data_IF_659476336969
#
_entry.id   IF_659476336969
#
_cell.length_a   1.000
_cell.length_b   1.000
_cell.length_c   1.000
_cell.angle_alpha   90.00
_cell.angle_beta   90.00
_cell.angle_gamma   90.00
#
_symmetry.space_group_name_H-M   'P 1'
#
loop_
_entity.id
_entity.type
_entity.pdbx_description
1 polymer ?
#
# COMPACT_ATOMS: atom_id res chain seq x y z
N UNK A 1 48.30 -25.64 -30.45
CA UNK A 1 47.60 -23.96 -29.95
C UNK A 1 46.08 -24.37 -29.71
N UNK A 2 45.87 -24.65 -28.61
CA UNK A 2 44.87 -24.70 -28.05
C UNK A 2 43.56 -23.46 -27.86
N UNK A 3 43.05 -22.98 -29.15
CA UNK A 3 41.93 -22.14 -28.90
C UNK A 3 41.14 -22.47 -27.75
N UNK A 4 41.22 -22.09 -26.44
CA UNK A 4 39.69 -22.47 -25.73
C UNK A 4 38.97 -21.65 -26.04
N UNK A 5 37.38 -22.20 -26.27
CA UNK A 5 36.37 -22.09 -27.38
C UNK A 5 35.70 -21.22 -26.15
N UNK A 6 35.16 -19.81 -26.18
CA UNK A 6 34.96 -19.29 -25.42
C UNK A 6 33.55 -19.72 -25.88
N UNK A 7 32.83 -20.39 -24.08
CA UNK A 7 31.50 -21.01 -24.05
C UNK A 7 30.34 -19.25 -24.22
N UNK A 8 29.90 -18.95 -25.03
CA UNK A 8 28.79 -17.95 -25.22
C UNK A 8 27.85 -18.15 -23.88
N UNK A 9 27.72 -19.57 -22.81
CA UNK A 9 26.78 -19.80 -22.25
C UNK A 9 27.79 -19.50 -20.68
N UNK A 10 28.88 -18.84 -20.74
CA UNK A 10 29.59 -18.25 -19.95
C UNK A 10 30.40 -17.07 -19.68
N UNK A 11 29.77 -16.13 -18.90
CA UNK A 11 30.24 -15.17 -18.69
C UNK A 11 31.29 -14.67 -18.33
N UNK A 12 32.50 -14.00 -18.43
CA UNK A 12 33.71 -13.57 -18.53
C UNK A 12 33.74 -12.23 -17.20
N UNK A 13 33.14 -13.51 -16.23
CA UNK A 13 33.47 -12.42 -14.73
C UNK A 13 34.93 -11.38 -14.80
N UNK A 14 34.57 -10.20 -14.19
CA UNK A 14 35.96 -9.23 -14.47
C UNK A 14 36.81 -9.84 -12.98
N UNK A 15 37.75 -9.96 -13.16
CA UNK A 15 38.70 -10.80 -11.93
C UNK A 15 39.16 -9.83 -10.85
N UNK A 16 39.36 -8.24 -11.11
CA UNK A 16 38.88 -7.07 -10.39
C UNK A 16 38.36 -7.02 -8.94
N UNK A 17 36.97 -7.25 -9.50
CA UNK A 17 35.62 -7.51 -8.74
C UNK A 17 35.49 -8.45 -8.23
N UNK A 18 35.83 -9.46 -8.48
CA UNK A 18 36.25 -10.49 -7.74
C UNK A 18 36.72 -10.40 -6.55
N UNK A 19 38.01 -9.91 -7.07
CA UNK A 19 39.38 -9.62 -5.35
C UNK A 19 38.69 -8.82 -4.79
N UNK A 20 37.85 -7.27 -4.89
CA UNK A 20 37.46 -6.49 -4.11
C UNK A 20 35.84 -7.05 -2.85
N UNK A 21 35.11 -7.65 -3.39
CA UNK A 21 34.41 -8.37 -2.78
C UNK A 21 34.96 -9.61 -1.73
N UNK A 22 34.51 -9.04 -0.61
CA UNK A 22 34.67 -10.30 0.30
C UNK A 22 33.63 -11.14 0.67
N UNK A 23 33.90 -12.10 1.39
CA UNK A 23 32.76 -13.39 1.59
C UNK A 23 31.59 -12.57 1.98
N UNK A 24 31.61 -11.68 3.30
CA UNK A 24 30.58 -11.41 4.09
C UNK A 24 29.79 -10.91 3.28
N UNK A 25 30.27 -9.42 2.27
CA UNK A 25 29.24 -8.76 1.06
C UNK A 25 28.87 -9.84 0.40
N UNK A 26 29.04 -10.94 -0.33
CA UNK A 26 28.95 -11.69 -0.95
C UNK A 26 27.42 -12.23 -0.60
N UNK A 27 27.41 -12.59 0.67
CA UNK A 27 26.13 -12.97 1.52
C UNK A 27 25.20 -12.23 1.85
N UNK A 28 25.85 -11.06 2.08
CA UNK A 28 24.94 -9.82 2.35
C UNK A 28 23.30 -9.76 2.06
N UNK A 29 22.60 -10.15 2.39
CA UNK A 29 21.14 -9.60 1.63
C UNK A 29 20.63 -8.45 2.77
N UNK A 30 19.59 -7.67 1.66
CA UNK A 30 19.38 -6.49 2.01
C UNK A 30 17.85 -6.96 3.08
N UNK A 31 17.71 -5.81 4.47
CA UNK A 31 16.43 -6.08 5.52
C UNK A 31 15.39 -5.95 4.27
N UNK A 32 13.99 -6.88 4.49
CA UNK A 32 12.60 -6.46 4.00
C UNK A 32 12.32 -5.43 5.41
N UNK A 33 12.76 -4.14 4.71
CA UNK A 33 12.07 -3.21 5.21
C UNK A 33 10.41 -2.72 4.44
N UNK A 34 9.87 -2.56 5.24
CA UNK A 34 8.19 -2.50 5.54
C UNK A 34 7.96 -1.15 4.63
N UNK A 35 7.44 -0.97 3.49
CA UNK A 35 7.29 0.54 2.84
C UNK A 35 5.61 1.35 3.62
N UNK A 36 5.65 2.50 4.17
CA UNK A 36 5.28 3.12 4.33
C UNK A 36 3.94 3.72 3.67
N UNK A 37 2.88 2.39 3.96
CA UNK A 37 1.79 3.07 2.96
C UNK A 37 0.92 4.20 3.48
N UNK A 38 0.30 5.26 2.97
CA UNK A 38 -0.84 5.83 3.14
C UNK A 38 -1.82 5.56 3.66
N UNK A 39 -2.46 5.65 5.25
CA UNK A 39 -3.55 4.97 5.71
C UNK A 39 -4.69 5.68 5.06
N UNK A 40 -4.41 6.74 5.19
CA UNK A 40 -5.53 7.86 4.46
C UNK A 40 -6.30 6.75 3.23
N UNK A 41 -5.20 6.16 2.14
CA UNK A 41 -5.56 5.59 1.51
C UNK A 41 -5.67 4.03 1.37
N UNK A 42 -6.05 3.84 2.36
CA UNK A 42 -6.65 2.21 2.47
C UNK A 42 -7.84 2.36 2.66
N UNK A 43 -8.68 1.05 2.08
CA UNK A 43 -9.83 0.96 2.57
C UNK A 43 -9.94 0.61 3.80
N UNK A 44 -11.54 1.24 4.89
CA UNK A 44 -11.34 0.98 6.23
C UNK A 44 -12.00 -0.10 6.28
N UNK A 45 -11.00 -0.48 7.67
CA UNK A 45 -11.24 -1.81 7.94
C UNK A 45 -12.89 -2.10 8.50
N UNK A 46 -13.41 -1.06 9.37
CA UNK A 46 -14.58 -1.17 9.49
C UNK A 46 -15.54 -0.11 9.08
N UNK A 47 -15.91 -1.02 8.01
CA UNK A 47 -16.99 0.09 7.27
C UNK A 47 -18.37 0.42 7.63
N UNK A 48 -18.61 1.66 8.18
CA UNK A 48 -19.49 2.25 8.71
C UNK A 48 -20.74 2.28 7.74
N UNK A 49 -20.53 2.68 6.28
CA UNK A 49 -21.56 2.90 5.20
C UNK A 49 -21.72 1.39 4.56
N UNK A 50 -20.92 0.51 4.75
CA UNK A 50 -21.72 -0.70 4.00
C UNK A 50 -20.82 -0.87 2.37
N UNK A 51 -19.73 0.21 2.29
CA UNK A 51 -18.85 0.24 0.94
C UNK A 51 -17.30 -0.38 1.60
N UNK A 52 -16.85 -1.45 1.37
CA UNK A 52 -15.77 -2.01 2.02
C UNK A 52 -14.37 -1.56 0.78
N UNK A 53 -14.58 -0.84 0.15
CA UNK A 53 -13.50 -0.47 -1.35
C UNK A 53 -13.63 0.59 -0.84
N UNK A 54 -14.10 1.49 -0.40
CA UNK A 54 -13.67 2.85 0.41
C UNK A 54 -12.77 3.57 1.66
N UNK A 55 -11.74 4.33 0.63
CA UNK A 55 -10.77 4.73 1.40
C UNK A 55 -11.69 5.66 2.63
N UNK A 56 -10.29 5.81 3.76
CA UNK A 56 -10.66 7.11 4.98
C UNK A 56 -10.48 8.39 3.95
N UNK A 57 -9.77 9.01 3.16
CA UNK A 57 -10.07 9.93 2.54
C UNK A 57 -11.51 9.92 1.60
N UNK A 58 -12.24 8.93 1.04
CA UNK A 58 -13.01 9.80 0.20
C UNK A 58 -14.35 9.23 1.12
N UNK A 59 -14.19 8.89 2.39
CA UNK A 59 -15.08 8.82 3.53
C UNK A 59 -15.68 9.99 4.31
N UNK A 60 -14.05 10.75 4.49
CA UNK A 60 -14.52 12.57 5.03
C UNK A 60 -14.80 13.34 4.17
N UNK A 61 -14.78 12.78 2.33
CA UNK A 61 -14.87 13.89 1.89
C UNK A 61 -16.27 13.83 1.29
N UNK A 62 -17.23 13.18 1.82
CA UNK A 62 -19.12 12.77 1.79
C UNK A 62 -19.08 13.53 3.06
N UNK A 63 -20.32 14.83 2.68
CA UNK A 63 -21.58 15.15 3.35
C UNK A 63 -22.45 14.47 3.73
N UNK A 64 -22.63 13.81 5.11
CA UNK A 64 -23.25 12.99 5.58
C UNK A 64 -24.52 13.90 5.80
N UNK A 65 -24.29 15.37 6.48
CA UNK A 65 -25.64 15.92 7.14
C UNK A 65 -26.83 16.41 5.96
N UNK A 66 -27.96 15.61 6.14
CA UNK A 66 -29.17 15.92 5.75
C UNK A 66 -30.19 16.89 6.45
N UNK A 67 -29.57 17.31 7.27
CA UNK A 67 -30.20 18.15 8.42
C UNK A 67 -31.49 17.60 8.87
N UNK A 68 -32.33 15.87 8.63
CA UNK A 68 -33.15 15.64 9.02
C UNK A 68 -34.01 15.94 10.37
N UNK A 69 -32.95 15.68 11.65
CA UNK A 69 -33.10 16.75 12.80
C UNK A 69 -34.21 17.89 12.96
N UNK A 70 -34.35 18.67 11.33
CA UNK A 70 -34.81 19.79 11.83
C UNK A 70 -36.68 19.31 10.70
N UNK A 71 -36.92 18.59 10.42
CA UNK A 71 -38.23 17.60 9.83
C UNK A 71 -38.94 16.91 11.46
N UNK A 72 -38.10 16.28 11.84
CA UNK A 72 -38.84 15.79 13.29
C UNK A 72 -39.59 16.51 13.92
N UNK A 73 -38.72 18.08 14.39
CA UNK A 73 -39.19 19.14 14.85
C UNK A 73 -40.47 19.74 14.63
N UNK A 74 -40.99 19.79 13.15
CA UNK A 74 -41.61 20.62 12.65
C UNK A 74 -42.82 19.85 12.01
N UNK A 75 -42.94 18.54 12.81
CA UNK A 75 -44.29 17.33 12.93
C UNK A 75 -44.92 17.89 13.95
N UNK A 76 -45.92 18.56 13.72
CA UNK A 76 -46.84 18.84 15.34
C UNK A 76 -47.50 17.93 15.48
N UNK A 77 -47.23 17.74 16.86
CA UNK A 77 -47.76 16.56 17.96
C UNK A 77 -49.47 17.52 17.70
N UNK A 78 -50.17 17.02 16.67
CA UNK A 78 -52.14 16.53 16.70
C UNK A 78 -51.76 15.45 17.20
N UNK A 79 -52.23 16.08 18.52
CA UNK A 79 -52.69 15.21 19.67
C UNK A 79 -54.21 15.71 19.55
N UNK A 80 -54.48 14.48 17.97
CA UNK A 80 -55.86 14.62 18.37
C UNK A 80 -56.49 14.38 19.78
N UNK A 81 -58.02 15.31 20.04
CA UNK A 81 -58.51 15.31 21.35
C UNK A 81 -59.18 14.04 21.93
#
# INVERSE_FOLDING_TARGET
MYFCKRMDSNVVRNGRLIDIVDGPWRDEKLPDESIAVPAAELPDPEPDNGNPQETLREQEQKWTDLALNKIHRITPTVSSS
#
